data_IF_951534760851
#
_entry.id   IF_951534760851
#
_cell.length_a   1.000
_cell.length_b   1.000
_cell.length_c   1.000
_cell.angle_alpha   90.00
_cell.angle_beta   90.00
_cell.angle_gamma   90.00
#
_symmetry.space_group_name_H-M   'P 1'
#
loop_
_entity.id
_entity.type
_entity.pdbx_description
1 polymer ?
#
# COMPACT_ATOMS: atom_id res chain seq x y z
N UNK A 1 4.60 33.92 -17.02
CA UNK A 1 5.48 32.81 -17.82
C UNK A 1 4.48 31.26 -16.53
N UNK A 2 3.58 31.02 -17.30
CA UNK A 2 2.87 29.77 -16.78
C UNK A 2 3.69 28.87 -16.41
N UNK A 3 3.39 28.00 -15.45
CA UNK A 3 3.60 27.08 -15.21
C UNK A 3 2.71 25.73 -16.37
N UNK A 4 3.87 25.30 -17.07
CA UNK A 4 3.23 24.22 -17.38
C UNK A 4 3.13 23.11 -16.88
N UNK A 5 1.54 22.37 -16.65
CA UNK A 5 0.74 21.38 -15.87
C UNK A 5 1.21 20.07 -16.83
N UNK A 6 2.36 19.56 -16.50
CA UNK A 6 2.76 18.56 -17.00
C UNK A 6 1.89 17.00 -17.32
N UNK A 7 0.29 16.74 -17.71
CA UNK A 7 -0.82 16.37 -18.42
C UNK A 7 -0.79 14.90 -17.92
N UNK A 8 0.75 14.53 -17.86
CA UNK A 8 0.79 13.00 -18.18
C UNK A 8 0.58 12.66 -16.60
N UNK A 9 -0.40 11.46 -17.07
CA UNK A 9 -0.81 10.96 -15.73
C UNK A 9 -0.26 10.42 -14.89
N UNK A 10 0.76 10.75 -13.88
CA UNK A 10 1.52 9.99 -12.96
C UNK A 10 1.13 8.60 -12.00
N UNK A 11 1.58 7.81 -12.50
CA UNK A 11 1.63 6.22 -12.21
C UNK A 11 0.61 6.70 -10.55
N UNK A 12 -0.26 5.87 -10.46
CA UNK A 12 -1.01 5.95 -9.31
C UNK A 12 -0.49 5.70 -7.79
N UNK A 13 -0.18 6.83 -6.79
CA UNK A 13 0.54 6.14 -5.39
C UNK A 13 -0.43 5.78 -4.40
N UNK A 14 -0.76 4.80 -4.04
CA UNK A 14 -1.77 4.03 -3.03
C UNK A 14 -1.31 3.67 -2.14
N UNK A 15 -1.62 4.27 -0.58
CA UNK A 15 -1.55 3.87 0.78
C UNK A 15 -2.14 3.13 1.48
N UNK A 16 -1.79 1.88 1.89
CA UNK A 16 -3.49 0.98 2.40
C UNK A 16 -2.81 1.31 3.61
N UNK A 17 -3.49 1.69 4.36
CA UNK A 17 -3.50 1.94 5.89
C UNK A 17 -4.63 0.48 6.67
N UNK A 18 -3.82 0.10 7.68
CA UNK A 18 -4.62 -1.39 8.45
C UNK A 18 -3.89 -1.37 9.71
N UNK A 19 -4.38 -1.02 10.68
CA UNK A 19 -4.15 -0.90 12.01
C UNK A 19 -4.36 -1.85 12.91
N UNK A 20 -4.63 -3.29 12.71
CA UNK A 20 -5.47 -4.23 13.23
C UNK A 20 -4.70 -5.42 13.74
N UNK A 21 -5.74 -6.59 13.56
CA UNK A 21 -5.00 -7.52 14.09
C UNK A 21 -4.45 -8.73 12.88
N UNK A 22 -3.09 -9.45 13.29
CA UNK A 22 -2.63 -10.40 12.08
C UNK A 22 -3.65 -10.64 10.94
N UNK A 23 -4.68 -11.20 11.39
CA UNK A 23 -5.56 -11.82 10.73
C UNK A 23 -6.07 -10.97 9.42
N UNK A 24 -6.53 -9.93 10.02
CA UNK A 24 -6.91 -8.69 8.93
C UNK A 24 -6.08 -8.15 8.08
N UNK A 25 -4.65 -8.40 8.32
CA UNK A 25 -3.90 -8.32 7.23
C UNK A 25 -3.30 -9.28 6.08
N UNK A 26 -3.41 -10.40 6.48
CA UNK A 26 -3.77 -11.17 5.59
C UNK A 26 -4.69 -11.12 4.59
N UNK A 27 -6.30 -10.97 5.15
CA UNK A 27 -7.69 -11.03 4.49
C UNK A 27 -7.18 -9.41 3.58
N UNK A 28 -6.36 -8.89 3.36
CA UNK A 28 -5.88 -7.57 2.58
C UNK A 28 -5.69 -8.18 1.27
N UNK A 29 -4.72 -9.17 0.98
CA UNK A 29 -3.99 -9.89 -0.24
C UNK A 29 -5.67 -9.67 -1.64
N UNK A 30 -6.45 -9.71 -1.55
CA UNK A 30 -7.60 -9.46 -2.60
C UNK A 30 -7.53 -7.81 -2.97
N UNK A 31 -7.44 -6.85 -1.96
CA UNK A 31 -7.22 -5.78 -2.27
C UNK A 31 -5.94 -5.50 -2.98
N UNK A 32 -5.01 -5.81 -2.55
CA UNK A 32 -4.02 -5.65 -3.04
C UNK A 32 -3.67 -6.24 -4.54
N UNK A 33 -4.53 -7.45 -5.28
CA UNK A 33 -4.45 -8.05 -6.33
C UNK A 33 -5.50 -7.44 -7.06
N UNK A 34 -6.57 -6.50 -6.99
CA UNK A 34 -7.29 -6.16 -7.29
C UNK A 34 -7.04 -4.43 -7.63
N UNK A 35 -6.49 -4.21 -6.87
CA UNK A 35 -5.48 -2.49 -7.37
C UNK A 35 -4.15 -2.76 -8.33
N UNK A 36 -3.79 -4.37 -8.11
CA UNK A 36 -2.24 -4.62 -9.45
C UNK A 36 -3.43 -4.28 -10.33
N UNK A 37 -4.47 -5.33 -10.60
CA UNK A 37 -5.63 -5.78 -11.63
C UNK A 37 -6.06 -3.87 -12.77
N UNK A 38 -6.53 -3.20 -11.35
CA UNK A 38 -7.10 -1.98 -12.07
C UNK A 38 -5.72 -1.27 -12.56
N UNK A 39 -4.79 -0.33 -11.63
CA UNK A 39 -4.02 0.53 -11.80
C UNK A 39 -2.34 -0.40 -12.67
N UNK A 40 -2.01 -1.40 -12.86
CA UNK A 40 -1.03 -2.17 -13.68
C UNK A 40 0.30 -2.17 -12.55
N UNK A 41 1.75 -2.78 -13.29
CA UNK A 41 2.59 -2.85 -12.56
C UNK A 41 3.13 -1.50 -12.56
N UNK A 42 2.51 -0.18 -12.83
CA UNK A 42 3.57 1.19 -12.37
C UNK A 42 2.62 1.85 -11.48
N UNK A 43 1.54 1.03 -11.02
CA UNK A 43 0.90 1.89 -9.55
C UNK A 43 2.02 1.56 -8.59
N UNK A 44 1.85 2.76 -7.33
CA UNK A 44 2.73 2.03 -6.68
C UNK A 44 1.61 1.69 -5.38
N UNK A 45 1.68 0.66 -5.05
CA UNK A 45 0.81 0.50 -3.97
C UNK A 45 2.10 -0.20 -2.09
N UNK A 46 1.78 1.04 -1.73
CA UNK A 46 2.42 0.77 0.05
C UNK A 46 1.32 0.22 0.97
N UNK A 47 1.49 -0.13 2.33
CA UNK A 47 0.97 -0.48 3.18
C UNK A 47 1.16 -0.38 4.56
N UNK A 48 0.60 0.31 5.44
CA UNK A 48 1.05 0.53 6.68
C UNK A 48 0.09 -0.04 7.64
N UNK A 49 1.15 -0.79 8.75
CA UNK A 49 0.62 -1.35 9.88
C UNK A 49 1.40 -1.18 11.08
N UNK A 50 0.67 -1.99 12.35
CA UNK A 50 1.14 -2.34 13.16
C UNK A 50 2.98 -2.92 13.44
N UNK A 51 3.70 -2.55 13.85
CA UNK A 51 5.07 -2.86 13.80
C UNK A 51 5.17 -5.13 13.96
N UNK A 52 4.30 -5.19 14.98
CA UNK A 52 3.58 -6.55 15.64
C UNK A 52 3.18 -7.31 14.35
N UNK A 53 2.62 -6.31 13.38
CA UNK A 53 2.30 -7.00 11.96
C UNK A 53 3.16 -7.10 10.51
N UNK A 54 3.97 -6.71 10.38
CA UNK A 54 5.08 -6.00 9.22
C UNK A 54 5.35 -7.46 8.68
N UNK A 55 5.60 -8.57 9.22
CA UNK A 55 5.80 -10.22 8.83
C UNK A 55 4.64 -10.52 8.00
N UNK A 56 3.78 -10.52 8.20
CA UNK A 56 2.62 -10.79 7.52
C UNK A 56 2.22 -9.36 6.27
N UNK A 57 2.20 -8.51 6.46
CA UNK A 57 2.15 -7.66 5.57
C UNK A 57 3.46 -7.23 4.57
N UNK A 58 5.03 -8.34 4.78
CA UNK A 58 5.64 -8.54 3.86
C UNK A 58 5.52 -10.01 3.22
N UNK A 59 4.31 -10.82 3.52
CA UNK A 59 3.67 -11.96 2.60
C UNK A 59 3.04 -11.37 1.41
N UNK A 60 2.04 -10.18 1.85
CA UNK A 60 1.04 -9.46 0.97
C UNK A 60 2.32 -9.73 -0.57
N UNK A 61 1.48 -10.19 -1.55
CA UNK A 61 2.27 -10.24 -2.87
C UNK A 61 1.41 -8.28 -3.67
N UNK A 62 2.52 -7.57 -4.14
CA UNK A 62 2.07 -6.92 -4.76
C UNK A 62 2.06 -5.40 -4.20
N UNK A 63 2.44 -5.69 -2.79
CA UNK A 63 3.17 -4.39 -1.83
C UNK A 63 4.67 -3.94 -2.34
N UNK A 64 4.80 -2.86 -2.19
CA UNK A 64 5.92 -2.19 -2.86
C UNK A 64 6.68 -2.20 -1.55
N UNK A 65 6.19 -1.23 -0.56
CA UNK A 65 6.34 -0.93 0.78
C UNK A 65 6.15 -1.40 1.92
N UNK A 66 5.99 -1.82 3.24
CA UNK A 66 5.81 -1.76 3.71
C UNK A 66 6.60 -0.96 5.34
N UNK A 67 5.15 -0.18 6.18
CA UNK A 67 5.80 0.84 6.65
C UNK A 67 4.88 0.27 8.61
N UNK A 68 6.04 0.66 9.13
CA UNK A 68 5.59 0.07 10.73
C UNK A 68 5.07 1.43 10.96
N UNK A 69 4.32 1.33 12.12
CA UNK A 69 3.80 1.99 13.70
C UNK A 69 3.60 1.59 14.90
N UNK A 70 4.61 2.48 15.48
CA UNK A 70 4.65 1.96 17.09
C UNK A 70 2.99 2.49 17.69
N UNK A 71 2.47 2.03 18.80
CA UNK A 71 1.54 2.37 19.73
C UNK A 71 1.93 3.86 20.67
N UNK A 72 2.12 4.84 20.02
CA UNK A 72 2.35 5.91 21.20
C UNK A 72 1.97 5.66 22.13
N UNK A 73 2.51 5.66 23.60
CA UNK A 73 1.89 5.71 25.19
C UNK A 73 1.58 7.20 25.54
#
# INVERSE_FOLDING_TARGET
MAAQFNSTPRAPRILIARFSALGDIVMMQPVVTALRAAYGKDAVVDFVCMARCRQAAELLSGIDVVHTVERGT
#
